data_IF_294025045550
#
_entry.id   IF_294025045550
#
_cell.length_a   1.000
_cell.length_b   1.000
_cell.length_c   1.000
_cell.angle_alpha   90.00
_cell.angle_beta   90.00
_cell.angle_gamma   90.00
#
_symmetry.space_group_name_H-M   'P 1'
#
loop_
_entity.id
_entity.type
_entity.pdbx_description
1 polymer ?
#
# COMPACT_ATOMS: atom_id res chain seq x y z
N UNK A 1 -5.49 -21.01 -6.27
CA UNK A 1 -7.12 -20.24 -6.72
C UNK A 1 -7.05 -19.04 -5.84
N UNK A 2 -7.86 -18.46 -6.17
CA UNK A 2 -8.33 -16.73 -5.21
C UNK A 2 -8.17 -16.95 -3.58
N UNK A 3 -8.52 -17.80 -3.27
CA UNK A 3 -9.33 -17.88 -2.10
C UNK A 3 -7.89 -18.23 -0.94
N UNK A 4 -6.98 -18.95 -1.52
CA UNK A 4 -5.98 -19.08 -1.32
C UNK A 4 -5.00 -17.91 -1.25
N UNK A 5 -4.92 -17.24 -2.26
CA UNK A 5 -4.24 -15.99 -2.56
C UNK A 5 -4.73 -14.76 -1.52
N UNK A 6 -6.18 -14.71 -1.23
CA UNK A 6 -6.87 -14.29 0.09
C UNK A 6 -6.62 -14.64 1.62
N UNK A 7 -6.35 -16.01 1.81
CA UNK A 7 -5.52 -16.35 3.17
C UNK A 7 -4.62 -15.73 3.14
N UNK A 8 -3.78 -15.53 2.54
CA UNK A 8 -2.24 -15.90 2.91
C UNK A 8 -2.20 -13.90 2.72
N UNK A 9 -3.06 -13.04 1.67
CA UNK A 9 -3.02 -11.93 1.99
C UNK A 9 -3.45 -11.46 3.42
N UNK A 10 -2.53 -10.76 4.00
CA UNK A 10 -2.76 -9.96 5.73
C UNK A 10 -2.02 -8.96 5.44
N UNK A 11 -2.44 -7.90 6.73
CA UNK A 11 -1.90 -6.71 6.87
C UNK A 11 -0.21 -7.37 7.25
N UNK A 12 0.36 -7.42 6.87
CA UNK A 12 1.83 -7.26 7.15
C UNK A 12 2.66 -6.22 7.54
N UNK A 13 3.23 -6.54 8.98
CA UNK A 13 3.60 -5.55 9.51
C UNK A 13 5.13 -5.70 10.17
N UNK A 14 5.73 -6.63 9.40
CA UNK A 14 7.59 -7.10 9.34
C UNK A 14 7.77 -7.76 7.91
N UNK A 15 8.83 -7.09 7.63
CA UNK A 15 9.13 -7.38 6.59
C UNK A 15 11.05 -7.89 6.51
N UNK A 16 11.05 -8.46 5.78
CA UNK A 16 12.28 -9.37 5.56
C UNK A 16 13.40 -7.84 4.86
N UNK A 17 14.21 -7.00 5.47
CA UNK A 17 14.45 -5.71 4.45
C UNK A 17 15.63 -6.57 3.58
N UNK A 18 16.48 -7.60 3.48
CA UNK A 18 17.41 -7.77 2.88
C UNK A 18 16.89 -8.17 1.77
N UNK A 19 15.30 -8.63 1.30
CA UNK A 19 14.76 -8.77 0.19
C UNK A 19 13.99 -7.45 0.01
N UNK A 20 14.67 -6.75 -1.89
CA UNK A 20 14.53 -5.78 -2.01
C UNK A 20 13.63 -5.63 -2.70
N UNK A 21 12.06 -5.03 -3.02
CA UNK A 21 11.37 -4.80 -3.87
C UNK A 21 11.63 -4.03 -5.28
N UNK A 22 12.05 -4.85 -6.33
CA UNK A 22 11.66 -4.12 -7.78
C UNK A 22 10.82 -3.25 -7.84
N UNK A 23 11.45 -2.18 -8.60
CA UNK A 23 10.56 -1.82 -9.60
C UNK A 23 9.44 -2.24 -10.30
N UNK A 24 10.22 -3.66 -11.41
CA UNK A 24 9.40 -3.76 -11.93
C UNK A 24 7.97 -4.61 -11.28
N UNK A 25 8.45 -5.34 -9.94
CA UNK A 25 7.09 -6.15 -8.98
C UNK A 25 6.00 -4.51 -8.82
N UNK A 26 6.63 -3.57 -8.49
CA UNK A 26 5.35 -2.57 -8.13
C UNK A 26 4.84 -2.40 -9.79
N UNK A 27 5.14 -2.13 -10.97
CA UNK A 27 4.72 -1.55 -11.85
C UNK A 27 3.42 -3.07 -12.00
N UNK A 28 4.10 -4.26 -12.22
CA UNK A 28 3.05 -5.85 -12.10
C UNK A 28 1.70 -5.25 -11.43
N UNK A 29 1.87 -4.68 -9.90
CA UNK A 29 1.01 -4.89 -9.21
C UNK A 29 -0.05 -3.69 -9.45
N UNK A 30 0.85 -2.38 -10.00
CA UNK A 30 -0.24 -1.62 -10.57
C UNK A 30 -1.29 -1.50 -12.18
N UNK A 31 -0.09 -2.80 -13.04
CA UNK A 31 -0.91 -3.06 -14.06
C UNK A 31 -2.14 -4.15 -13.59
N UNK A 32 -2.25 -4.56 -12.46
CA UNK A 32 -3.14 -5.74 -12.07
C UNK A 32 -4.30 -4.30 -11.19
N UNK A 33 -3.65 -3.39 -10.90
CA UNK A 33 -4.67 -2.06 -10.38
C UNK A 33 -6.04 -1.21 -11.41
N UNK A 34 -4.91 -1.29 -12.73
CA UNK A 34 -5.35 -0.59 -13.76
C UNK A 34 -6.33 -1.46 -14.09
N UNK A 35 -6.66 -2.62 -14.17
CA UNK A 35 -7.88 -3.73 -14.49
C UNK A 35 -8.80 -3.61 -13.40
N UNK A 36 -8.51 -2.90 -12.57
CA UNK A 36 -10.05 -2.53 -11.72
C UNK A 36 -11.25 -1.77 -12.23
N UNK A 37 -12.22 -2.07 -11.92
CA UNK A 37 -13.77 -1.33 -12.32
C UNK A 37 -13.46 -0.14 -11.52
N UNK A 38 -13.47 0.97 -12.05
CA UNK A 38 -14.06 2.45 -11.40
C UNK A 38 -15.01 3.33 -11.76
N UNK A 39 -15.57 3.52 -10.65
CA UNK A 39 -16.80 4.87 -10.29
C UNK A 39 -16.84 5.28 -11.40
N UNK A 40 -17.85 5.23 -12.82
CA UNK A 40 -18.42 5.84 -13.89
C UNK A 40 -16.99 5.60 -15.06
N UNK A 41 -16.35 4.85 -14.88
CA UNK A 41 -14.84 4.47 -15.92
C UNK A 41 -14.03 5.72 -15.69
N UNK A 42 -14.25 6.69 -14.27
CA UNK A 42 -13.58 7.87 -14.08
C UNK A 42 -12.05 7.77 -14.26
N UNK A 43 -11.75 6.34 -13.61
CA UNK A 43 -10.25 6.23 -13.60
C UNK A 43 -9.15 7.63 -12.97
N UNK A 44 -9.47 8.13 -11.79
CA UNK A 44 -9.13 8.92 -10.96
C UNK A 44 -7.24 8.64 -10.27
N UNK A 45 -7.47 7.45 -10.12
CA UNK A 45 -6.26 7.43 -9.73
C UNK A 45 -5.04 7.14 -10.43
N UNK A 46 -3.85 7.89 -9.59
CA UNK A 46 -2.19 7.69 -9.68
C UNK A 46 -1.44 7.14 -8.72
N UNK A 47 -0.56 6.62 -9.15
CA UNK A 47 0.63 5.82 -8.21
C UNK A 47 2.10 6.31 -8.28
N UNK A 48 2.54 7.04 -7.18
CA UNK A 48 4.39 6.97 -6.68
C UNK A 48 4.46 5.71 -6.23
N UNK A 49 5.38 5.23 -6.81
CA UNK A 49 5.68 3.84 -6.66
C UNK A 49 7.31 4.58 -5.97
N UNK A 50 7.78 3.58 -4.57
CA UNK A 50 8.99 4.22 -4.32
C UNK A 50 9.66 2.51 -4.06
N UNK A 51 11.14 2.38 -4.41
CA UNK A 51 11.53 1.35 -4.39
C UNK A 51 12.97 1.52 -3.91
N UNK A 52 13.59 2.54 -4.42
CA UNK A 52 14.76 3.40 -3.88
C UNK A 52 14.69 3.50 -2.57
N UNK A 53 15.72 3.36 -1.79
CA UNK A 53 16.12 3.52 -0.41
C UNK A 53 16.04 4.60 0.17
N UNK A 54 16.19 5.95 -1.03
CA UNK A 54 15.91 7.59 -0.13
C UNK A 54 14.57 7.90 -0.50
N UNK A 55 13.74 7.28 -1.36
CA UNK A 55 12.56 7.51 -1.28
C UNK A 55 11.50 5.97 -0.45
N UNK A 56 12.24 5.25 -0.38
CA UNK A 56 11.11 4.60 1.03
C UNK A 56 11.88 5.38 2.31
N UNK A 57 13.18 5.88 2.34
CA UNK A 57 13.10 6.36 3.54
C UNK A 57 12.61 7.95 3.80
N UNK A 58 11.91 8.71 2.97
CA UNK A 58 10.84 10.13 2.53
C UNK A 58 9.67 9.47 3.72
N UNK A 59 9.28 8.18 2.81
CA UNK A 59 7.92 7.67 3.13
C UNK A 59 7.65 7.13 4.98
N UNK A 60 8.98 6.23 5.11
CA UNK A 60 8.71 5.49 6.23
C UNK A 60 8.41 6.37 7.54
N UNK A 61 8.89 7.35 7.86
CA UNK A 61 8.63 8.10 9.11
C UNK A 61 7.22 8.78 9.18
N UNK A 62 6.70 8.88 8.02
CA UNK A 62 5.62 9.67 7.93
C UNK A 62 4.39 8.70 7.69
N UNK A 63 4.30 7.41 8.34
CA UNK A 63 3.53 6.22 7.95
C UNK A 63 3.09 5.99 9.65
N UNK A 64 2.07 6.42 9.93
CA UNK A 64 2.10 5.89 11.40
C UNK A 64 0.91 4.49 11.72
N UNK A 65 1.60 3.56 11.77
CA UNK A 65 1.10 1.62 11.67
C UNK A 65 -0.03 1.98 13.35
N UNK A 66 -0.64 0.65 12.83
CA UNK A 66 -1.72 -0.08 13.78
C UNK A 66 -1.90 0.03 15.24
N UNK A 67 -2.71 1.68 15.30
CA UNK A 67 -2.70 2.60 16.41
C UNK A 67 -3.43 1.26 17.64
N UNK A 68 -4.04 0.70 17.18
CA UNK A 68 -4.96 -0.40 17.92
C UNK A 68 -3.96 -1.31 18.69
N UNK A 69 -2.84 -1.15 18.07
CA UNK A 69 -1.57 -2.51 18.82
C UNK A 69 -0.61 -1.55 19.67
N UNK A 70 -1.06 -0.08 19.82
CA UNK A 70 -0.22 -0.12 21.36
C UNK A 70 -0.03 -0.50 22.41
N UNK A 71 1.45 -0.49 23.12
CA UNK A 71 2.49 0.20 22.78
C UNK A 71 3.64 -0.58 22.05
N UNK A 72 3.05 -1.31 21.31
CA UNK A 72 3.61 -1.79 20.13
C UNK A 72 4.33 -0.72 18.94
N UNK A 73 5.69 -1.10 18.95
CA UNK A 73 6.22 0.23 17.96
C UNK A 73 6.01 -0.53 16.55
N UNK A 74 5.63 0.00 15.17
CA UNK A 74 5.80 -1.45 14.61
C UNK A 74 6.42 -0.20 13.11
N UNK A 75 6.42 -0.91 12.13
CA UNK A 75 7.28 -1.97 12.29
C UNK A 75 8.57 -2.06 13.30
N UNK A 76 8.93 -2.78 13.59
CA UNK A 76 9.99 -2.79 14.21
C UNK A 76 10.92 -2.99 13.39
N UNK A 77 12.53 -2.45 14.42
CA UNK A 77 13.77 -1.88 13.57
C UNK A 77 14.13 -2.77 13.25
N UNK A 78 14.79 -3.08 11.71
CA UNK A 78 15.12 -4.04 11.32
C UNK A 78 14.31 -4.63 10.28
N UNK A 79 12.45 -4.68 10.39
CA UNK A 79 11.84 -5.42 9.53
C UNK A 79 11.22 -4.41 8.86
N UNK A 80 11.64 -3.34 8.99
CA UNK A 80 10.80 -2.50 7.48
C UNK A 80 10.66 -2.84 6.16
N UNK A 81 9.59 -2.22 5.54
CA UNK A 81 9.03 -2.65 4.42
C UNK A 81 10.38 -1.83 3.59
N UNK A 82 10.30 -2.66 2.50
CA UNK A 82 11.32 -1.88 1.27
C UNK A 82 11.30 -1.74 0.21
N UNK A 83 9.32 -1.07 0.01
CA UNK A 83 8.56 -0.58 -0.83
C UNK A 83 7.68 0.06 -0.31
N UNK A 84 7.32 1.16 -1.07
CA UNK A 84 6.01 2.33 -0.80
C UNK A 84 5.19 1.58 -2.26
N UNK A 85 3.69 2.09 -1.95
CA UNK A 85 3.11 2.51 -3.64
C UNK A 85 2.12 3.42 -2.43
N UNK A 86 2.43 5.16 -3.20
CA UNK A 86 0.93 6.11 -2.82
C UNK A 86 0.20 6.00 -3.88
N UNK A 87 -0.77 5.57 -3.52
CA UNK A 87 -1.89 5.92 -4.12
C UNK A 87 -2.21 7.72 -4.25
N UNK A 88 -2.93 8.15 -5.73
CA UNK A 88 -3.09 9.34 -4.92
C UNK A 88 -4.34 9.81 -6.41
N UNK A 89 -5.18 10.42 -5.73
CA UNK A 89 -6.19 10.84 -6.64
C UNK A 89 -6.24 12.31 -7.01
N UNK A 90 -5.85 12.42 -8.74
CA UNK A 90 -6.08 12.92 -9.54
C UNK A 90 -6.83 14.17 -9.37
N UNK A 91 -6.75 15.22 -8.68
CA UNK A 91 -8.18 15.94 -8.31
C UNK A 91 -8.36 16.99 -9.45
N UNK A 92 -7.62 17.32 -10.17
CA UNK A 92 -7.95 18.23 -11.29
C UNK A 92 -8.70 17.29 -12.61
N UNK A 93 -8.92 15.95 -12.48
CA UNK A 93 -9.82 15.20 -13.26
C UNK A 93 -11.21 15.18 -12.13
N UNK A 94 -10.96 14.69 -11.26
CA UNK A 94 -11.72 14.52 -10.18
C UNK A 94 -11.58 15.25 -8.51
N UNK A 95 -12.46 15.97 -8.08
CA UNK A 95 -11.94 16.64 -6.55
C UNK A 95 -12.60 16.04 -5.70
N UNK A 96 -13.62 15.38 -6.06
CA UNK A 96 -14.49 14.45 -4.71
C UNK A 96 -14.15 13.26 -4.59
N UNK A 97 -12.91 13.59 -3.48
CA UNK A 97 -12.01 12.39 -2.90
C UNK A 97 -13.36 11.26 -2.01
N UNK A 98 -14.38 11.68 -1.60
CA UNK A 98 -15.19 10.71 -0.71
C UNK A 98 -15.92 9.98 -2.48
N UNK A 99 -15.97 10.26 -3.04
CA UNK A 99 -16.82 9.39 -4.37
C UNK A 99 -16.04 8.50 -4.67
N UNK A 100 -14.73 8.21 -4.37
CA UNK A 100 -13.74 7.51 -5.03
C UNK A 100 -13.16 6.33 -3.88
N UNK A 101 -13.40 6.57 -2.87
CA UNK A 101 -12.99 5.55 -1.83
C UNK A 101 -13.40 4.43 -2.28
N UNK A 102 -14.42 3.85 -2.56
CA UNK A 102 -14.19 2.24 -3.03
C UNK A 102 -13.40 1.62 -4.16
N UNK A 103 -13.00 2.69 -5.01
CA UNK A 103 -12.27 2.14 -5.90
C UNK A 103 -10.81 2.48 -5.38
N UNK A 104 -10.08 2.93 -4.91
CA UNK A 104 -9.18 2.69 -3.61
C UNK A 104 -8.84 1.48 -2.95
N UNK A 105 -9.93 1.21 -2.42
CA UNK A 105 -10.02 -0.13 -2.06
C UNK A 105 -10.02 -1.71 -2.92
N UNK A 106 -10.65 -0.89 -3.77
CA UNK A 106 -10.57 -2.35 -5.00
C UNK A 106 -8.98 -2.33 -5.20
N UNK A 107 -8.45 -1.54 -5.69
CA UNK A 107 -7.01 -1.35 -6.18
C UNK A 107 -6.12 -1.80 -5.38
N UNK A 108 -6.22 -1.14 -4.02
CA UNK A 108 -5.25 -1.48 -2.91
C UNK A 108 -5.13 -2.97 -2.73
N UNK A 109 -6.21 -3.48 -2.94
CA UNK A 109 -6.45 -5.06 -2.33
C UNK A 109 -6.07 -5.80 -3.53
N UNK A 110 -6.44 -5.70 -4.75
CA UNK A 110 -5.83 -6.35 -6.45
C UNK A 110 -4.33 -5.93 -6.44
N UNK A 111 -3.77 -4.80 -5.78
CA UNK A 111 -2.39 -5.32 -5.46
C UNK A 111 -1.73 -6.01 -4.71
N UNK A 112 -2.15 -5.76 -3.48
CA UNK A 112 -1.62 -7.06 -2.08
C UNK A 112 -2.06 -8.52 -2.68
N UNK A 113 -2.58 -8.95 -3.37
CA UNK A 113 -3.07 -10.11 -4.57
C UNK A 113 -2.06 -10.47 -4.93
N UNK A 114 -1.83 -8.98 -6.22
CA UNK A 114 -0.52 -9.38 -6.83
C UNK A 114 0.50 -9.44 -6.39
N UNK A 115 0.84 -9.02 -5.04
CA UNK A 115 2.33 -9.28 -4.42
C UNK A 115 2.60 -10.36 -3.55
N UNK A 116 0.83 -10.78 -2.94
CA UNK A 116 1.14 -12.49 -2.56
C UNK A 116 1.54 -13.53 -3.28
N UNK A 117 0.81 -12.93 -4.93
CA UNK A 117 1.72 -14.13 -5.72
C UNK A 117 2.45 -13.97 -5.95
N UNK A 118 3.62 -12.91 -5.92
CA UNK A 118 4.65 -12.97 -5.95
C UNK A 118 5.71 -13.50 -5.01
N UNK A 119 5.17 -13.34 -3.68
CA UNK A 119 5.66 -14.16 -2.73
C UNK A 119 6.03 -13.26 -2.09
N UNK A 120 5.59 -11.77 -1.71
CA UNK A 120 5.38 -10.50 -1.13
C UNK A 120 4.31 -10.25 -0.31
N UNK A 121 3.94 -8.82 0.47
CA UNK A 121 3.23 -8.77 1.07
C UNK A 121 3.45 -7.80 1.31
N UNK A 122 2.06 -6.87 2.00
CA UNK A 122 1.82 -5.61 2.74
C UNK A 122 1.14 -5.40 2.99
N UNK A 123 0.64 -3.82 3.63
CA UNK A 123 -0.64 -3.44 4.59
C UNK A 123 -0.78 -1.99 3.94
N UNK A 124 -2.06 -1.83 4.34
CA UNK A 124 -2.93 -0.60 3.53
C UNK A 124 -2.17 0.74 5.13
N UNK A 125 -1.83 1.46 4.75
CA UNK A 125 -1.66 2.50 5.90
C UNK A 125 -2.38 3.93 5.46
N UNK A 126 -3.46 3.93 6.24
CA UNK A 126 -4.48 5.26 6.35
C UNK A 126 -4.00 6.09 6.93
N UNK A 127 -3.41 6.10 8.18
CA UNK A 127 -2.72 7.20 9.35
C UNK A 127 -1.41 7.90 8.72
N UNK A 128 -1.54 8.93 7.90
CA UNK A 128 -0.46 9.79 7.63
C UNK A 128 -0.87 10.90 7.22
N UNK A 129 -0.23 11.70 7.27
CA UNK A 129 -0.88 13.70 6.94
C UNK A 129 -0.49 13.46 5.37
N UNK A 130 -1.62 13.72 4.35
CA UNK A 130 -1.24 13.81 3.48
C UNK A 130 -0.77 15.12 2.63
N UNK A 131 -0.92 16.49 3.34
CA UNK A 131 0.33 17.14 2.68
C UNK A 131 1.59 16.83 3.10
N UNK A 132 2.13 16.43 4.38
CA UNK A 132 3.73 16.26 4.31
C UNK A 132 3.91 15.02 3.35
N UNK A 133 3.18 14.25 2.98
CA UNK A 133 3.88 13.02 2.12
C UNK A 133 3.89 13.94 0.80
N UNK A 134 2.51 14.59 0.36
CA UNK A 134 2.67 15.12 -0.79
C UNK A 134 3.90 16.42 -0.92
N UNK A 135 4.12 17.24 -0.30
CA UNK A 135 5.40 17.42 0.06
C UNK A 135 6.96 16.97 0.10
N UNK A 136 6.84 15.93 0.43
CA UNK A 136 8.24 14.84 0.72
C UNK A 136 8.29 14.35 -0.17
N UNK A 137 7.29 14.42 -1.16
CA UNK A 137 7.62 13.15 -2.46
C UNK A 137 7.68 14.09 -3.78
N UNK A 138 7.25 15.47 -3.46
CA UNK A 138 7.19 16.48 -4.46
C UNK A 138 6.51 16.60 -5.36
N UNK A 139 4.74 15.92 -5.00
CA UNK A 139 3.68 15.58 -6.06
C UNK A 139 3.34 16.96 -6.55
N UNK A 140 2.71 16.65 -7.78
CA UNK A 140 2.41 18.25 -7.94
C UNK A 140 0.39 17.93 -7.27
N UNK A 141 0.58 19.70 -7.65
CA UNK A 141 -1.17 20.10 -6.64
C UNK A 141 -2.22 19.33 -6.34
N UNK A 142 -2.13 18.92 -7.52
CA UNK A 142 -3.58 18.24 -7.87
C UNK A 142 -3.33 16.51 -7.63
N UNK A 143 -2.23 15.89 -7.31
CA UNK A 143 -2.01 14.75 -6.83
C UNK A 143 -2.20 14.66 -5.62
N UNK A 144 -3.11 14.41 -5.02
CA UNK A 144 -4.07 13.93 -3.64
C UNK A 144 -3.68 12.83 -2.95
N UNK A 145 -2.45 12.53 -2.48
CA UNK A 145 -2.05 11.16 -1.73
C UNK A 145 -3.55 10.67 -0.38
N UNK A 146 -4.20 9.61 -1.13
CA UNK A 146 -5.26 9.16 -0.66
C UNK A 146 -5.37 7.84 0.08
N UNK A 147 -3.84 6.87 0.36
CA UNK A 147 -3.58 6.07 1.21
C UNK A 147 -2.39 5.29 0.32
N UNK A 148 -1.57 4.85 1.52
CA UNK A 148 -0.19 4.48 1.09
C UNK A 148 -0.36 2.86 1.38
N UNK A 149 0.38 2.47 0.77
CA UNK A 149 0.30 0.81 0.82
C UNK A 149 2.20 0.34 1.13
N UNK A 150 2.61 -0.16 1.87
CA UNK A 150 3.99 -0.61 2.11
C UNK A 150 3.82 -1.79 1.46
N UNK A 151 5.01 -2.30 1.10
CA UNK A 151 5.54 -3.43 0.45
C UNK A 151 6.47 -4.49 0.61
N UNK A 152 6.89 -5.19 0.77
CA UNK A 152 7.97 -6.49 1.21
C UNK A 152 7.77 -7.57 1.12
N UNK A 153 8.75 -8.18 1.48
CA UNK A 153 8.54 -9.50 1.98
C UNK A 153 8.56 -9.92 3.47
N UNK A 154 7.36 -10.78 3.36
CA UNK A 154 6.66 -10.85 5.02
C UNK A 154 8.02 -11.83 5.44
N UNK A 155 8.09 -11.04 7.09
CA UNK A 155 9.08 -11.94 8.00
C UNK A 155 8.50 -11.85 8.93
N UNK A 156 6.98 -12.35 9.67
CA UNK A 156 6.50 -12.67 10.61
C UNK A 156 5.78 -13.95 10.31
N UNK A 157 4.84 -14.52 11.82
CA UNK A 157 3.91 -15.30 11.54
C UNK A 157 2.61 -15.05 11.84
N UNK A 158 1.61 -14.85 11.25
CA UNK A 158 0.04 -14.48 11.53
C UNK A 158 -1.05 -15.96 11.30
N UNK A 159 -0.99 -15.76 12.47
CA UNK A 159 -2.08 -17.55 12.53
C UNK A 159 -3.46 -16.58 12.44
N UNK A 160 -4.01 -17.73 11.26
CA UNK A 160 -5.98 -17.78 11.26
C UNK A 160 -6.46 -18.63 12.52
N UNK A 161 -6.85 -17.95 13.61
CA UNK A 161 -8.20 -18.67 13.95
C UNK A 161 -9.20 -19.00 13.11
N UNK A 162 -9.88 -20.48 13.34
CA UNK A 162 -11.19 -20.40 12.77
C UNK A 162 -12.80 -19.41 13.78
N UNK A 163 -13.23 -19.13 12.87
CA UNK A 163 -14.38 -18.74 12.91
C UNK A 163 -15.07 -19.78 13.44
N UNK A 164 -15.55 -19.22 15.35
CA UNK A 164 -16.30 -19.92 16.22
C UNK A 164 -17.55 -20.42 15.34
N UNK A 165 -18.47 -21.18 15.09
CA UNK A 165 -19.71 -21.50 14.07
C UNK A 165 -20.29 -21.21 15.57
#
# INVERSE_FOLDING_TARGET
MIRDLARKSRSWRGYDESRKVSREELVEMVECARLCPSSVNMQPLKYYLAWEEEQVKKIQPLTKWARALQPMELPHKGHCPTAFIVICQDTALQPSIPRFQKDIGIVAQTMLLAATEMGLGGCMIGNYDAGQVREALELLEHLMPVLIVAIGKPDETIVLTDVNK
#
